data_IF_645440132873
#
_entry.id   IF_645440132873
#
_cell.length_a   1.000
_cell.length_b   1.000
_cell.length_c   1.000
_cell.angle_alpha   90.00
_cell.angle_beta   90.00
_cell.angle_gamma   90.00
#
_symmetry.space_group_name_H-M   'P 1'
#
loop_
_entity.id
_entity.type
_entity.pdbx_description
1 polymer ?
#
# COMPACT_ATOMS: atom_id res chain seq x y z
N UNK A 1 -17.78 32.66 19.15
CA UNK A 1 -18.66 31.82 18.59
C UNK A 1 -18.25 30.34 18.17
N UNK A 2 -19.14 29.39 18.98
CA UNK A 2 -18.36 28.46 18.26
C UNK A 2 -18.10 27.89 17.10
N UNK A 3 -18.71 28.28 15.97
CA UNK A 3 -18.23 28.25 14.24
C UNK A 3 -16.83 29.12 14.18
N UNK A 4 -16.71 30.14 14.90
CA UNK A 4 -15.56 30.81 14.30
C UNK A 4 -13.98 31.14 15.44
N UNK A 5 -14.52 30.87 16.19
CA UNK A 5 -14.16 31.06 17.65
C UNK A 5 -13.54 32.26 18.23
N UNK A 6 -12.43 32.83 18.79
CA UNK A 6 -12.20 34.01 19.37
C UNK A 6 -12.07 34.97 18.15
N UNK A 7 -13.04 35.92 18.09
CA UNK A 7 -12.39 37.23 16.52
C UNK A 7 -11.49 38.23 17.75
N UNK A 8 -10.23 38.56 16.98
CA UNK A 8 -9.21 39.51 17.16
C UNK A 8 -9.71 40.73 16.24
N UNK A 9 -9.63 41.62 17.07
CA UNK A 9 -9.51 42.91 16.10
C UNK A 9 -7.88 42.93 15.91
N UNK A 10 -8.46 43.48 14.24
CA UNK A 10 -7.21 43.73 13.58
C UNK A 10 -6.96 45.28 13.14
N UNK A 11 -5.90 46.06 13.15
CA UNK A 11 -5.44 47.15 11.73
C UNK A 11 -5.33 46.87 10.30
N UNK A 12 -5.35 48.12 9.78
CA UNK A 12 -5.38 47.65 8.49
C UNK A 12 -4.00 47.22 7.78
N UNK A 13 -3.20 46.94 8.96
CA UNK A 13 -1.85 46.25 8.84
C UNK A 13 -2.11 44.96 8.65
N UNK A 14 -3.23 44.57 9.12
CA UNK A 14 -3.51 42.87 10.01
C UNK A 14 -3.03 42.50 11.46
N UNK A 15 -2.42 43.62 12.32
CA UNK A 15 -2.05 43.20 13.49
C UNK A 15 -2.75 43.56 14.56
N UNK A 16 -3.04 42.64 15.54
CA UNK A 16 -3.89 42.76 16.23
C UNK A 16 -4.07 43.92 17.47
N UNK A 17 -5.04 44.88 17.38
CA UNK A 17 -5.02 45.71 18.17
C UNK A 17 -4.78 45.73 19.79
N UNK A 18 -5.31 44.94 20.30
CA UNK A 18 -4.67 44.99 21.44
C UNK A 18 -3.39 44.13 21.76
N UNK A 19 -2.67 44.59 22.44
CA UNK A 19 -0.93 44.24 23.10
C UNK A 19 -1.24 42.85 23.53
N UNK A 20 -2.05 41.98 24.08
CA UNK A 20 -1.99 41.05 24.74
C UNK A 20 -2.51 39.63 23.88
N UNK A 21 -3.19 40.05 22.95
CA UNK A 21 -3.17 39.39 21.35
C UNK A 21 -2.31 39.34 20.64
N UNK A 22 -1.72 40.28 20.52
CA UNK A 22 0.08 40.45 20.16
C UNK A 22 1.12 39.33 20.71
N UNK A 23 1.06 39.87 21.74
CA UNK A 23 2.01 39.24 22.61
C UNK A 23 1.57 37.42 22.33
N UNK A 24 0.47 36.75 22.63
CA UNK A 24 -0.26 35.44 22.49
C UNK A 24 0.31 34.83 21.00
N UNK A 25 0.08 36.00 20.21
CA UNK A 25 0.43 35.59 18.63
C UNK A 25 1.91 35.21 18.72
N UNK A 26 2.95 36.56 19.13
CA UNK A 26 4.34 36.17 18.90
C UNK A 26 4.74 35.25 19.50
N UNK A 27 4.19 34.31 20.98
CA UNK A 27 4.52 33.44 21.43
C UNK A 27 4.24 32.04 20.99
N UNK A 28 2.94 31.98 20.55
CA UNK A 28 2.58 30.92 19.12
C UNK A 28 3.48 30.66 17.94
N UNK A 29 3.93 31.98 17.73
CA UNK A 29 5.10 31.98 16.64
C UNK A 29 6.26 31.49 17.10
N UNK A 30 7.13 31.77 18.09
CA UNK A 30 7.93 30.83 18.63
C UNK A 30 8.44 29.65 19.13
N UNK A 31 6.85 29.28 19.99
CA UNK A 31 7.00 28.17 19.85
C UNK A 31 6.71 27.25 18.69
N UNK A 32 6.35 27.60 17.25
CA UNK A 32 6.28 27.12 16.09
C UNK A 32 7.68 26.42 15.77
N UNK A 33 8.38 27.91 15.78
CA UNK A 33 9.52 27.93 15.40
C UNK A 33 11.01 26.99 16.12
N UNK A 34 10.59 26.80 17.46
CA UNK A 34 11.28 26.23 18.39
C UNK A 34 10.57 24.48 17.83
N UNK A 35 9.85 24.36 17.56
CA UNK A 35 9.35 22.80 16.90
C UNK A 35 9.95 22.39 15.82
N UNK A 36 9.88 23.59 14.75
CA UNK A 36 10.13 23.63 13.54
C UNK A 36 12.30 24.67 12.99
N UNK A 37 13.34 23.40 13.53
CA UNK A 37 14.52 23.73 13.31
C UNK A 37 14.35 24.41 12.01
N UNK A 38 14.66 25.16 11.67
CA UNK A 38 15.52 26.14 10.13
C UNK A 38 16.02 24.78 9.35
N UNK A 39 17.05 24.34 10.04
CA UNK A 39 18.16 23.03 9.16
C UNK A 39 17.03 22.27 9.19
N UNK A 40 15.60 22.07 9.30
CA UNK A 40 14.87 20.56 9.37
C UNK A 40 13.80 20.94 7.81
N UNK A 41 14.30 20.77 6.43
CA UNK A 41 13.72 20.73 5.45
C UNK A 41 13.09 19.82 4.82
N UNK A 42 11.86 20.01 5.17
CA UNK A 42 10.66 18.87 4.65
C UNK A 42 10.84 18.11 3.53
N UNK A 43 11.09 19.24 2.58
CA UNK A 43 11.70 18.17 1.29
C UNK A 43 12.50 17.76 1.20
N UNK A 44 13.88 18.14 1.61
CA UNK A 44 15.10 17.44 1.71
C UNK A 44 14.97 15.78 2.46
N UNK A 45 14.29 15.89 3.74
CA UNK A 45 14.10 14.72 4.36
C UNK A 45 13.18 13.88 3.43
N UNK A 46 12.19 14.30 2.54
CA UNK A 46 11.52 13.14 1.58
C UNK A 46 12.39 12.51 0.80
N UNK A 47 13.62 13.45 0.27
CA UNK A 47 14.59 13.13 -0.62
C UNK A 47 15.33 12.06 -0.11
N UNK A 48 15.94 12.10 1.10
CA UNK A 48 16.44 11.23 2.06
C UNK A 48 15.93 9.38 2.29
N UNK A 49 14.19 10.25 2.59
CA UNK A 49 13.48 8.85 2.50
C UNK A 49 13.31 8.10 1.30
N UNK A 50 13.24 8.66 0.09
CA UNK A 50 13.02 8.12 -0.66
C UNK A 50 14.29 7.26 -1.12
N UNK A 51 15.81 7.86 -1.40
CA UNK A 51 16.71 6.97 -1.55
C UNK A 51 16.74 5.98 -0.51
N UNK A 52 17.16 6.09 0.71
CA UNK A 52 17.06 5.49 1.68
C UNK A 52 16.09 4.04 2.08
N UNK A 53 15.17 4.53 1.89
CA UNK A 53 13.32 3.82 2.28
C UNK A 53 13.49 3.52 3.77
N UNK A 54 14.14 4.57 4.63
CA UNK A 54 13.72 4.62 5.80
C UNK A 54 13.04 5.43 6.53
N UNK A 55 11.87 5.55 7.26
CA UNK A 55 10.85 6.60 7.39
C UNK A 55 11.77 7.72 8.39
N UNK A 56 12.26 9.17 8.26
CA UNK A 56 12.43 9.99 8.85
C UNK A 56 11.31 10.76 9.18
N UNK A 57 10.17 10.61 9.14
CA UNK A 57 9.31 11.19 9.65
C UNK A 57 8.94 12.28 8.69
N UNK A 58 9.02 12.32 7.59
CA UNK A 58 8.65 13.93 6.63
C UNK A 58 7.07 13.45 6.64
N UNK A 59 6.74 12.54 7.44
CA UNK A 59 5.01 12.21 6.82
C UNK A 59 4.35 13.03 7.86
N UNK A 60 4.94 13.69 9.26
CA UNK A 60 4.31 14.45 10.37
C UNK A 60 3.94 15.36 10.15
N UNK A 61 4.82 16.30 9.07
CA UNK A 61 4.59 17.82 8.80
C UNK A 61 3.63 17.93 7.68
N UNK A 62 3.10 16.98 6.83
CA UNK A 62 1.97 17.27 6.10
C UNK A 62 0.50 16.77 6.57
N UNK A 63 0.09 16.41 8.01
CA UNK A 63 -0.35 16.32 8.88
C UNK A 63 -2.12 17.15 9.25
N UNK A 64 -1.87 18.25 7.90
CA UNK A 64 -3.33 19.25 7.68
C UNK A 64 -4.33 18.20 6.98
N UNK A 65 -3.67 17.13 5.99
CA UNK A 65 -4.96 16.90 4.90
C UNK A 65 -5.23 15.38 4.60
N UNK A 66 -4.11 14.35 4.99
CA UNK A 66 -3.86 13.18 4.68
C UNK A 66 -3.97 11.65 5.68
N UNK A 67 -4.96 11.56 6.33
CA UNK A 67 -5.22 10.49 7.43
C UNK A 67 -5.83 9.53 6.50
N UNK A 68 -4.98 9.24 5.10
CA UNK A 68 -5.65 8.11 4.33
C UNK A 68 -4.67 6.75 4.73
N UNK A 69 -5.25 5.91 5.09
CA UNK A 69 -5.67 4.20 6.04
C UNK A 69 -4.57 3.72 5.05
N UNK A 70 -3.55 3.90 5.81
CA UNK A 70 -2.54 2.57 5.06
C UNK A 70 -2.38 1.29 6.42
N UNK A 71 -3.61 1.26 6.66
CA UNK A 71 -4.66 -0.13 7.01
C UNK A 71 -3.64 -1.43 6.84
N UNK A 72 -2.84 -1.84 7.61
CA UNK A 72 -2.37 -3.23 7.23
C UNK A 72 -0.82 -4.29 6.89
N UNK A 73 0.06 -3.23 7.08
CA UNK A 73 1.14 -4.12 7.18
C UNK A 73 2.03 -4.02 8.15
N UNK A 74 1.57 -5.38 8.80
CA UNK A 74 2.66 -5.28 10.05
C UNK A 74 4.03 -5.13 9.29
N UNK A 75 4.72 -4.19 10.47
CA UNK A 75 6.54 -4.31 9.86
C UNK A 75 6.94 -5.33 10.19
N UNK A 76 7.56 -6.02 8.85
CA UNK A 76 8.13 -7.67 9.01
C UNK A 76 9.04 -7.50 9.94
N UNK A 77 9.15 -8.47 10.76
CA UNK A 77 10.21 -8.90 11.88
C UNK A 77 11.30 -8.41 11.30
N UNK A 78 11.58 -9.03 10.04
CA UNK A 78 12.78 -9.32 9.32
C UNK A 78 12.55 -8.65 8.42
N UNK A 79 13.30 -7.18 8.36
CA UNK A 79 12.96 -6.49 6.89
C UNK A 79 13.81 -7.14 5.68
N UNK A 80 14.93 -7.60 6.36
CA UNK A 80 16.71 -7.82 5.15
C UNK A 80 16.10 -9.19 4.99
N UNK A 81 15.29 -10.59 5.28
CA UNK A 81 15.19 -11.77 5.55
C UNK A 81 14.14 -12.24 4.50
N UNK A 82 15.15 -12.68 2.94
CA UNK A 82 14.01 -13.68 2.04
C UNK A 82 13.73 -14.39 1.98
N UNK A 83 11.95 -14.57 2.40
CA UNK A 83 11.74 -15.70 2.59
C UNK A 83 11.24 -16.81 1.41
N UNK A 84 12.22 -17.87 1.47
CA UNK A 84 12.32 -18.74 0.16
C UNK A 84 10.89 -19.48 -0.22
N UNK A 85 10.27 -19.64 0.73
CA UNK A 85 9.05 -20.53 1.21
C UNK A 85 7.74 -19.12 0.21
N UNK A 86 8.06 -17.91 -0.08
CA UNK A 86 7.29 -17.32 -0.22
C UNK A 86 7.14 -17.56 -1.65
N UNK A 87 6.20 -17.87 -2.50
CA UNK A 87 5.63 -17.56 -3.79
C UNK A 87 6.08 -16.31 -4.60
N UNK A 88 7.27 -16.02 -5.31
CA UNK A 88 7.53 -14.80 -6.17
C UNK A 88 5.84 -14.97 -6.87
N UNK A 89 6.04 -13.19 -6.73
CA UNK A 89 4.88 -12.94 -8.00
C UNK A 89 5.70 -12.91 -9.22
N UNK A 90 5.59 -13.68 -9.88
CA UNK A 90 6.80 -14.12 -11.30
C UNK A 90 5.31 -14.85 -12.59
N UNK A 91 5.56 -13.94 -13.77
CA UNK A 91 4.94 -14.87 -14.89
C UNK A 91 4.75 -16.27 -14.98
N UNK A 92 5.37 -17.09 -14.39
CA UNK A 92 5.32 -18.19 -14.20
C UNK A 92 4.21 -18.41 -13.25
N UNK A 93 4.63 -18.28 -11.93
CA UNK A 93 3.61 -18.22 -11.11
C UNK A 93 1.77 -17.95 -11.28
N UNK A 94 1.94 -16.73 -11.75
CA UNK A 94 0.56 -16.19 -12.42
C UNK A 94 -0.07 -17.00 -13.22
N UNK A 95 0.56 -17.51 -14.11
CA UNK A 95 0.37 -18.45 -15.24
C UNK A 95 -0.26 -19.93 -14.57
N UNK A 96 0.86 -20.45 -13.75
CA UNK A 96 0.23 -21.59 -12.88
C UNK A 96 -0.80 -21.81 -12.80
N UNK A 97 -1.03 -20.51 -11.60
CA UNK A 97 -2.44 -20.58 -11.03
C UNK A 97 -3.31 -20.50 -11.53
N UNK A 98 -3.44 -19.80 -13.19
CA UNK A 98 -4.66 -20.35 -14.25
C UNK A 98 -4.61 -21.42 -14.98
N UNK A 99 -3.53 -22.13 -15.47
CA UNK A 99 -3.05 -23.76 -16.10
C UNK A 99 -3.89 -24.72 -14.99
N UNK A 100 -3.27 -24.76 -13.81
CA UNK A 100 -3.35 -25.25 -12.31
C UNK A 100 -4.21 -25.28 -11.70
N UNK A 101 -5.26 -24.66 -12.19
CA UNK A 101 -6.84 -24.57 -11.31
C UNK A 101 -7.49 -25.54 -11.57
N UNK A 102 -8.14 -26.31 -10.75
CA UNK A 102 -8.63 -27.10 -10.53
C UNK A 102 -9.98 -27.14 -11.83
N UNK A 103 -10.16 -26.38 -11.89
CA UNK A 103 -11.34 -25.99 -13.00
C UNK A 103 -10.61 -27.05 -14.38
N UNK A 104 -9.73 -25.58 -14.71
CA UNK A 104 -9.18 -26.06 -16.11
C UNK A 104 -8.50 -27.25 -16.27
N UNK A 105 -7.74 -28.24 -15.23
CA UNK A 105 -7.60 -29.48 -14.94
C UNK A 105 -8.75 -30.35 -15.44
N UNK A 106 -9.66 -30.19 -14.72
CA UNK A 106 -10.91 -30.91 -15.23
C UNK A 106 -11.45 -30.97 -16.03
N UNK A 107 -11.62 -29.78 -17.24
CA UNK A 107 -11.33 -29.96 -18.63
C UNK A 107 -10.55 -30.50 -19.54
N UNK A 108 -9.41 -30.19 -19.00
CA UNK A 108 -8.45 -31.34 -19.93
C UNK A 108 -8.82 -32.82 -19.72
N UNK A 109 -8.96 -32.98 -18.60
CA UNK A 109 -9.13 -34.68 -18.11
C UNK A 109 -10.54 -35.21 -19.29
N UNK A 110 -11.46 -34.13 -19.12
CA UNK A 110 -12.98 -34.63 -19.76
C UNK A 110 -12.70 -34.51 -21.26
N UNK A 111 -11.80 -33.82 -21.71
CA UNK A 111 -11.55 -34.13 -23.45
C UNK A 111 -10.76 -34.97 -23.85
N UNK A 112 -9.91 -35.41 -22.44
CA UNK A 112 -8.95 -36.85 -23.11
C UNK A 112 -9.56 -37.78 -22.84
N UNK A 113 -10.00 -37.80 -21.80
CA UNK A 113 -11.39 -39.00 -21.92
C UNK A 113 -12.29 -39.32 -23.10
N UNK A 114 -12.84 -37.98 -23.09
CA UNK A 114 -13.59 -38.12 -24.56
C UNK A 114 -12.86 -38.79 -25.78
N UNK A 115 -11.73 -38.67 -25.91
CA UNK A 115 -10.97 -38.80 -27.16
C UNK A 115 -10.65 -40.42 -26.84
N UNK A 116 -10.21 -41.02 -25.67
CA UNK A 116 -9.90 -42.22 -24.95
C UNK A 116 -11.35 -42.71 -25.73
N UNK A 117 -12.94 -42.71 -25.11
CA UNK A 117 -13.77 -43.35 -25.25
C UNK A 117 -13.82 -43.63 -26.97
N UNK A 118 -13.76 -42.60 -27.52
CA UNK A 118 -14.06 -42.86 -29.44
C UNK A 118 -13.05 -44.03 -29.54
N UNK A 119 -11.30 -44.05 -29.11
CA UNK A 119 -10.95 -44.84 -29.58
C UNK A 119 -11.28 -46.23 -29.26
N UNK A 120 -11.78 -46.54 -27.96
CA UNK A 120 -12.51 -47.90 -27.54
C UNK A 120 -13.66 -48.25 -28.01
N UNK A 121 -14.18 -47.06 -28.52
CA UNK A 121 -15.26 -47.75 -29.35
C UNK A 121 -15.22 -48.29 -30.57
N UNK A 122 -14.06 -47.85 -31.48
CA UNK A 122 -13.95 -48.34 -32.61
C UNK A 122 -13.60 -50.34 -32.36
N UNK A 123 -12.88 -50.28 -31.50
CA UNK A 123 -12.28 -51.16 -31.26
C UNK A 123 -13.13 -52.83 -30.53
N UNK A 124 -14.09 -52.04 -29.93
CA UNK A 124 -15.16 -52.51 -28.58
C UNK A 124 -15.95 -53.81 -29.01
N UNK A 125 -15.39 -54.58 -29.81
CA UNK A 125 -15.77 -55.72 -30.51
C UNK A 125 -14.39 -56.68 -30.51
N UNK A 126 -13.29 -55.90 -30.21
CA UNK A 126 -11.84 -56.82 -30.18
C UNK A 126 -11.66 -56.81 -28.75
N UNK A 127 -11.87 -58.34 -28.05
CA UNK A 127 -11.41 -58.40 -26.72
C UNK A 127 -10.10 -57.65 -26.01
N UNK A 128 -8.88 -58.00 -27.33
CA UNK A 128 -7.62 -57.55 -27.17
C UNK A 128 -7.62 -55.91 -27.01
N UNK A 129 -8.45 -55.05 -26.41
CA UNK A 129 -8.47 -53.87 -26.23
C UNK A 129 -9.15 -53.61 -24.73
N UNK A 130 -10.35 -54.35 -24.62
CA UNK A 130 -11.00 -54.04 -23.39
C UNK A 130 -9.86 -54.48 -21.67
N UNK A 131 -9.13 -54.60 -21.43
CA UNK A 131 -8.31 -54.74 -20.60
C UNK A 131 -7.12 -53.59 -19.95
N UNK A 132 -7.26 -52.36 -20.57
CA UNK A 132 -6.19 -51.35 -20.47
C UNK A 132 -6.94 -50.31 -19.78
#
# INVERSE_FOLDING_TARGET
>A
CPFHGKIVPRDESGNPVNQEDRDREAKKQFEKKEHQPEWQDPELMREVEAATGVDLGSSQYDRKGKRGKKKGKAKKKYPNLTDLKQEANTSRSRLGKKVFNKTSVKRVVKAMNRIDQRKHEKFANQFNYALN
#
